data_IF_803696822975
#
_entry.id   IF_803696822975
#
_cell.length_a   1.000
_cell.length_b   1.000
_cell.length_c   1.000
_cell.angle_alpha   90.00
_cell.angle_beta   90.00
_cell.angle_gamma   90.00
#
_symmetry.space_group_name_H-M   'P 1'
#
loop_
_entity.id
_entity.type
_entity.pdbx_description
1 polymer ?
#
# COMPACT_ATOMS: atom_id res chain seq x y z
N UNK A 1 -44.83 -34.43 24.67
CA UNK A 1 -44.64 -33.21 24.99
C UNK A 1 -43.31 -33.36 25.67
N UNK A 2 -42.76 -33.64 26.72
CA UNK A 2 -42.06 -32.95 27.70
C UNK A 2 -40.10 -33.69 26.82
N UNK A 3 -40.18 -35.11 25.95
CA UNK A 3 -39.05 -35.70 25.43
C UNK A 3 -39.01 -34.67 23.77
N UNK A 4 -39.92 -33.80 23.58
CA UNK A 4 -39.86 -33.49 21.85
C UNK A 4 -38.95 -31.88 21.61
N UNK A 5 -39.40 -31.48 22.84
CA UNK A 5 -38.61 -30.59 22.95
C UNK A 5 -37.52 -30.26 23.61
N UNK A 6 -36.89 -31.78 23.89
CA UNK A 6 -35.68 -31.80 24.20
C UNK A 6 -34.68 -32.02 22.46
N UNK A 7 -35.19 -32.80 21.80
CA UNK A 7 -34.88 -32.94 20.80
C UNK A 7 -34.79 -31.81 19.72
N UNK A 8 -35.29 -30.92 19.63
CA UNK A 8 -36.06 -29.69 19.02
C UNK A 8 -34.28 -28.73 19.76
N UNK A 9 -34.16 -28.23 21.15
CA UNK A 9 -33.59 -28.01 21.52
C UNK A 9 -32.03 -28.71 21.49
N UNK A 10 -31.87 -29.50 21.43
CA UNK A 10 -30.84 -30.36 21.03
C UNK A 10 -29.71 -30.01 19.67
N UNK A 11 -31.00 -30.44 18.21
CA UNK A 11 -30.87 -30.06 17.14
C UNK A 11 -30.30 -28.61 16.84
N UNK A 12 -31.19 -27.78 17.46
CA UNK A 12 -30.69 -26.26 17.36
C UNK A 12 -29.18 -26.17 18.02
N UNK A 13 -28.67 -26.91 19.09
CA UNK A 13 -27.19 -26.63 19.68
C UNK A 13 -26.67 -27.09 18.69
N UNK A 14 -26.72 -28.61 17.97
CA UNK A 14 -25.66 -28.89 16.61
C UNK A 14 -25.64 -27.88 15.86
N UNK A 15 -27.00 -27.06 15.01
CA UNK A 15 -27.13 -26.19 14.56
C UNK A 15 -25.85 -24.81 14.35
N UNK A 16 -25.75 -24.79 15.66
CA UNK A 16 -25.36 -23.23 16.36
C UNK A 16 -24.12 -23.43 16.48
N UNK A 17 -23.66 -24.76 16.57
CA UNK A 17 -21.89 -25.47 17.07
C UNK A 17 -21.46 -25.25 15.74
N UNK A 18 -22.15 -26.35 14.62
CA UNK A 18 -21.76 -26.55 13.31
C UNK A 18 -21.66 -24.62 12.60
N UNK A 19 -22.36 -24.05 12.62
CA UNK A 19 -21.91 -22.71 12.24
C UNK A 19 -21.09 -21.80 12.71
N UNK A 20 -21.10 -22.10 14.09
CA UNK A 20 -19.89 -20.96 14.93
C UNK A 20 -18.19 -22.20 14.46
N UNK A 21 -18.62 -23.43 14.57
CA UNK A 21 -16.94 -24.22 13.84
C UNK A 21 -16.48 -23.43 12.42
N UNK A 22 -17.61 -23.19 11.61
CA UNK A 22 -17.39 -22.91 10.53
C UNK A 22 -16.89 -21.16 10.57
N UNK A 23 -17.58 -20.38 10.95
CA UNK A 23 -17.19 -19.10 11.72
C UNK A 23 -15.96 -19.12 11.80
N UNK A 24 -14.93 -19.99 12.90
CA UNK A 24 -13.70 -19.67 13.51
C UNK A 24 -13.05 -20.17 12.84
N UNK A 25 -13.18 -21.21 11.88
CA UNK A 25 -12.53 -21.76 10.96
C UNK A 25 -12.18 -20.61 9.29
N UNK A 26 -13.60 -19.95 9.05
CA UNK A 26 -12.88 -18.72 8.11
C UNK A 26 -12.15 -17.85 8.91
N UNK A 27 -12.67 -17.39 10.16
CA UNK A 27 -11.76 -16.48 10.92
C UNK A 27 -10.32 -16.93 11.28
N UNK A 28 -9.70 -17.76 10.98
CA UNK A 28 -8.97 -18.86 11.24
C UNK A 28 -8.07 -17.81 9.63
N UNK A 29 -8.55 -18.26 8.73
CA UNK A 29 -8.03 -18.27 7.57
C UNK A 29 -7.72 -17.15 7.11
N UNK A 30 -9.03 -16.14 7.49
CA UNK A 30 -8.57 -14.75 6.93
C UNK A 30 -7.69 -14.04 8.06
N UNK A 31 -7.10 -14.58 8.95
CA UNK A 31 -6.16 -14.16 9.63
C UNK A 31 -4.63 -14.47 9.01
N UNK A 32 -4.92 -15.95 8.49
CA UNK A 32 -3.81 -16.36 8.10
C UNK A 32 -3.40 -15.85 6.73
N UNK A 33 -4.42 -15.42 5.80
CA UNK A 33 -4.24 -14.70 4.49
C UNK A 33 -3.74 -13.36 4.93
N UNK A 34 -3.94 -12.71 6.16
CA UNK A 34 -3.38 -11.26 6.53
C UNK A 34 -1.79 -11.13 6.80
N UNK A 35 -1.89 -12.42 7.13
CA UNK A 35 -0.21 -12.79 7.45
C UNK A 35 0.61 -12.78 6.72
N UNK A 36 0.10 -13.52 5.61
CA UNK A 36 0.59 -13.87 3.98
C UNK A 36 0.83 -12.79 3.18
N UNK A 37 -0.28 -12.02 3.14
CA UNK A 37 -0.13 -10.61 2.85
C UNK A 37 0.76 -9.66 3.38
N UNK A 38 0.79 -9.21 5.07
CA UNK A 38 1.85 -8.82 5.58
C UNK A 38 3.21 -8.83 5.20
N UNK A 39 3.98 -10.84 5.44
CA UNK A 39 5.03 -10.98 4.77
C UNK A 39 5.18 -10.88 3.01
N UNK A 40 4.86 -11.11 2.35
CA UNK A 40 4.32 -10.80 0.98
C UNK A 40 5.33 -9.14 0.66
N UNK A 41 3.76 -7.91 1.58
CA UNK A 41 4.82 -6.83 1.17
C UNK A 41 5.93 -6.06 2.06
N UNK A 42 6.47 -6.99 3.31
CA UNK A 42 7.27 -6.72 3.86
C UNK A 42 8.63 -7.18 2.87
N UNK A 43 8.68 -8.53 2.55
CA UNK A 43 9.50 -9.26 1.79
C UNK A 43 9.83 -9.10 -0.10
N UNK A 44 8.65 -8.88 -0.29
CA UNK A 44 8.73 -8.55 -1.45
C UNK A 44 7.61 -7.17 -1.94
N UNK A 45 8.46 -6.13 -1.39
CA UNK A 45 7.49 -4.80 -1.66
C UNK A 45 7.21 -4.39 -3.08
N UNK A 46 5.86 -4.39 -3.08
CA UNK A 46 5.81 -4.38 -4.70
C UNK A 46 6.14 -3.24 -4.64
N UNK A 47 6.97 -3.10 -5.96
CA UNK A 47 8.11 -1.20 -6.37
C UNK A 47 6.34 -0.98 -7.15
N UNK A 48 6.04 -0.73 -6.42
CA UNK A 48 4.53 0.50 -7.06
C UNK A 48 5.39 1.31 -7.97
N UNK A 49 5.38 1.27 -9.35
CA UNK A 49 5.85 2.60 -9.98
C UNK A 49 5.18 3.66 -9.22
N UNK A 50 6.85 4.29 -8.80
CA UNK A 50 6.63 5.55 -8.27
C UNK A 50 6.08 6.21 -9.38
N UNK A 51 4.80 7.03 -8.82
CA UNK A 51 4.35 7.41 -9.99
C UNK A 51 4.83 9.05 -10.13
N UNK A 52 6.42 9.16 -10.39
CA UNK A 52 6.93 9.81 -10.48
C UNK A 52 5.95 11.12 -10.71
N UNK A 53 5.78 12.36 -9.65
CA UNK A 53 5.18 13.33 -10.16
C UNK A 53 5.49 14.19 -11.65
N UNK A 54 4.80 14.22 -12.83
CA UNK A 54 5.33 14.38 -13.67
C UNK A 54 6.65 15.47 -13.74
N UNK A 55 8.09 15.08 -13.92
CA UNK A 55 9.11 15.86 -13.85
C UNK A 55 8.70 17.29 -14.37
N UNK A 56 8.60 18.35 -13.73
CA UNK A 56 8.67 19.17 -13.95
C UNK A 56 9.73 19.73 -14.92
N UNK A 57 9.80 19.46 -16.44
CA UNK A 57 10.98 20.10 -17.02
C UNK A 57 10.77 21.22 -16.90
N UNK A 58 10.93 22.07 -16.50
CA UNK A 58 11.03 23.91 -16.07
C UNK A 58 12.54 23.90 -15.79
N UNK A 59 13.04 24.97 -16.89
CA UNK A 59 13.76 25.63 -16.05
C UNK A 59 15.07 25.89 -15.46
N UNK A 60 15.64 24.35 -15.56
CA UNK A 60 17.02 23.92 -15.64
C UNK A 60 17.78 24.48 -16.70
N UNK A 61 17.98 23.80 -17.08
CA UNK A 61 18.46 24.84 -18.90
C UNK A 61 18.63 25.84 -18.92
N UNK A 62 17.24 26.66 -19.09
CA UNK A 62 17.35 27.89 -19.04
C UNK A 62 18.00 28.71 -18.17
N UNK A 63 17.93 28.43 -16.64
CA UNK A 63 18.61 28.89 -15.00
C UNK A 63 20.09 28.65 -15.72
N UNK A 64 20.61 27.48 -15.97
CA UNK A 64 22.09 27.62 -16.35
C UNK A 64 22.36 28.47 -17.58
N UNK A 65 21.83 28.54 -18.77
CA UNK A 65 21.92 29.06 -19.56
C UNK A 65 22.04 30.38 -19.52
N UNK A 66 21.29 31.40 -18.82
CA UNK A 66 21.39 32.48 -17.93
C UNK A 66 22.67 32.80 -17.31
N UNK A 67 22.84 31.80 -16.14
CA UNK A 67 23.72 32.08 -15.52
C UNK A 67 25.31 31.54 -15.69
N UNK A 68 25.37 31.33 -17.02
CA UNK A 68 26.73 30.79 -18.43
C UNK A 68 26.70 32.06 -19.16
N UNK A 69 25.71 32.95 -19.34
CA UNK A 69 25.68 34.23 -20.49
C UNK A 69 26.55 35.49 -19.33
N UNK A 70 25.80 35.13 -17.89
CA UNK A 70 26.32 36.43 -17.50
C UNK A 70 27.36 36.37 -16.21
N UNK A 71 27.81 34.61 -16.56
CA UNK A 71 29.28 34.75 -15.78
C UNK A 71 30.37 35.25 -17.45
N UNK A 72 29.80 35.21 -18.39
CA UNK A 72 30.54 35.60 -20.09
C UNK A 72 30.83 37.11 -19.98
N UNK A 73 29.98 37.60 -19.71
CA UNK A 73 30.02 39.04 -19.29
C UNK A 73 30.92 40.05 -18.02
N UNK A 74 30.59 39.37 -17.19
CA UNK A 74 31.33 39.63 -16.08
C UNK A 74 32.71 39.56 -16.23
N UNK A 75 33.37 38.62 -16.58
CA UNK A 75 34.82 38.36 -17.37
C UNK A 75 35.03 38.96 -17.84
N UNK A 76 34.69 39.22 -19.20
CA UNK A 76 34.58 39.78 -20.20
C UNK A 76 34.93 41.46 -19.96
N UNK A 77 33.85 41.84 -18.77
CA UNK A 77 34.51 43.66 -18.39
C UNK A 77 35.24 43.43 -17.33
N UNK A 78 35.19 42.60 -16.64
CA UNK A 78 36.87 42.42 -15.68
C UNK A 78 38.08 42.60 -16.44
N UNK A 79 38.02 41.65 -17.45
CA UNK A 79 39.35 41.90 -18.06
C UNK A 79 39.33 42.49 -19.55
N UNK A 80 38.20 44.56 -19.65
CA UNK A 80 38.35 44.92 -20.12
C UNK A 80 38.78 46.40 -19.16
N UNK A 81 38.58 46.38 -17.98
CA UNK A 81 39.10 47.54 -17.25
C UNK A 81 40.47 47.21 -16.87
#
# INVERSE_FOLDING_TARGET
METEVNLIAESIKFMVLGMGVVFLFLWILVQVVKIQAKIIGKYFPDQEPQVSPPAAKQDQDESARVAAIIAAVTEFRKNKS
#
